data_IF_202626810682
#
_entry.id   IF_202626810682
#
_cell.length_a   1.000
_cell.length_b   1.000
_cell.length_c   1.000
_cell.angle_alpha   90.00
_cell.angle_beta   90.00
_cell.angle_gamma   90.00
#
_symmetry.space_group_name_H-M   'P 1'
#
loop_
_entity.id
_entity.type
_entity.pdbx_description
1 polymer ?
#
# COMPACT_ATOMS: atom_id res chain seq x y z
N UNK A 1 -3.94 28.82 19.40
CA UNK A 1 -3.21 28.57 17.79
C UNK A 1 -2.27 27.57 17.97
N UNK A 2 -2.13 26.53 17.42
CA UNK A 2 -1.32 25.57 17.17
C UNK A 2 -0.07 26.27 16.04
N UNK A 3 0.73 25.96 16.42
CA UNK A 3 2.05 26.76 16.19
C UNK A 3 2.91 25.26 15.67
N UNK A 4 3.04 24.09 16.12
CA UNK A 4 3.64 23.23 15.51
C UNK A 4 2.76 21.57 15.59
N UNK A 5 3.17 20.52 14.42
CA UNK A 5 2.74 19.16 15.14
C UNK A 5 4.04 18.34 14.57
N UNK A 6 3.80 17.42 15.38
CA UNK A 6 5.31 16.60 15.06
C UNK A 6 5.45 15.13 15.70
N UNK A 7 5.84 13.95 15.39
CA UNK A 7 5.87 12.81 16.04
C UNK A 7 6.77 12.58 16.57
N UNK A 8 7.72 12.51 17.61
CA UNK A 8 8.89 12.86 18.20
C UNK A 8 8.86 11.39 19.17
N UNK A 9 9.36 10.34 19.16
CA UNK A 9 9.51 9.18 20.19
C UNK A 9 8.32 8.48 20.65
N UNK A 10 7.74 8.48 19.47
CA UNK A 10 6.25 7.49 19.44
C UNK A 10 5.21 8.56 20.35
N UNK A 11 5.12 9.66 20.64
CA UNK A 11 4.26 10.60 20.82
C UNK A 11 4.16 11.77 19.74
N UNK A 12 2.66 12.36 19.62
CA UNK A 12 2.05 12.85 18.91
C UNK A 12 2.13 14.19 19.73
N UNK A 13 3.48 14.91 19.16
CA UNK A 13 3.26 16.51 20.04
C UNK A 13 2.60 17.45 19.41
N UNK A 14 1.86 18.26 20.41
CA UNK A 14 0.83 19.52 19.53
C UNK A 14 1.23 21.04 20.42
N UNK A 15 2.57 21.62 19.67
CA UNK A 15 2.91 22.95 20.60
C UNK A 15 1.72 23.92 20.36
N UNK A 16 1.16 24.53 21.16
CA UNK A 16 -0.01 25.44 21.21
C UNK A 16 0.53 27.33 21.94
N UNK A 17 -0.14 28.31 22.05
CA UNK A 17 0.38 28.93 22.61
C UNK A 17 -0.33 28.94 23.90
N UNK A 18 1.71 28.92 25.21
CA UNK A 18 1.16 29.01 26.43
C UNK A 18 1.47 27.08 26.72
N UNK A 19 1.98 26.51 25.73
CA UNK A 19 2.42 25.20 26.05
C UNK A 19 2.76 23.89 24.66
N UNK A 20 2.77 22.92 25.20
CA UNK A 20 2.63 21.70 24.54
C UNK A 20 1.96 20.23 24.78
N UNK A 21 1.44 19.25 24.22
CA UNK A 21 1.36 18.44 24.50
C UNK A 21 1.24 16.75 23.95
N UNK A 22 2.02 16.18 24.06
CA UNK A 22 1.95 14.76 23.98
C UNK A 22 1.12 14.07 23.82
N UNK A 23 0.42 12.99 23.00
CA UNK A 23 -0.39 12.10 23.42
C UNK A 23 0.83 10.45 22.50
N UNK A 24 0.40 9.60 23.30
CA UNK A 24 1.10 8.10 22.92
C UNK A 24 0.18 7.88 21.19
N UNK A 25 0.68 7.46 20.06
CA UNK A 25 0.46 7.07 18.86
C UNK A 25 -0.12 5.73 19.27
N UNK A 26 0.52 5.05 19.92
CA UNK A 26 -0.42 3.57 20.09
C UNK A 26 -1.70 4.11 20.61
N UNK A 27 -2.25 4.93 21.84
CA UNK A 27 -3.72 5.44 22.27
C UNK A 27 -4.16 5.95 21.29
N UNK A 28 -3.63 6.83 20.46
CA UNK A 28 -4.76 7.78 18.97
C UNK A 28 -5.09 6.64 18.06
N UNK A 29 -4.29 5.36 18.10
CA UNK A 29 -4.54 4.38 17.00
C UNK A 29 -5.40 3.22 17.94
N UNK A 30 -4.83 3.00 19.03
CA UNK A 30 -6.58 2.00 19.43
C UNK A 30 -8.02 3.18 19.49
N UNK A 31 -7.71 4.24 19.80
CA UNK A 31 -9.09 5.18 19.92
C UNK A 31 -9.67 5.53 18.65
N UNK A 32 -8.58 4.81 17.44
CA UNK A 32 -8.96 5.13 16.18
C UNK A 32 -8.76 6.71 15.34
N UNK A 33 -7.96 7.14 16.37
CA UNK A 33 -7.82 8.37 15.26
C UNK A 33 -6.23 8.22 15.01
N UNK A 34 -5.04 7.89 14.24
CA UNK A 34 -4.26 8.07 14.26
C UNK A 34 -4.05 7.99 12.32
N UNK A 35 -3.12 6.74 12.05
CA UNK A 35 -3.34 6.25 11.01
C UNK A 35 -4.26 5.28 10.62
N UNK A 36 -4.79 5.06 9.09
CA UNK A 36 -6.04 4.71 8.47
C UNK A 36 -5.49 3.63 8.91
N UNK A 37 -6.52 2.65 9.01
CA UNK A 37 -6.59 1.10 9.29
C UNK A 37 -5.14 0.25 8.48
N UNK A 38 -5.41 0.89 6.93
CA UNK A 38 -4.51 0.02 6.22
C UNK A 38 -3.21 0.47 6.23
N UNK A 39 -2.72 1.69 6.64
CA UNK A 39 -1.75 2.32 7.26
C UNK A 39 -0.70 1.81 8.51
N UNK A 40 -2.17 1.12 9.28
CA UNK A 40 -1.28 0.31 10.68
C UNK A 40 -0.93 -0.67 10.10
N UNK A 41 -1.63 -1.76 8.78
CA UNK A 41 -1.60 -2.90 8.84
C UNK A 41 -0.14 -3.09 7.57
N UNK A 42 -0.10 -2.16 7.08
CA UNK A 42 0.57 -2.09 6.14
C UNK A 42 2.43 -2.20 6.54
N UNK A 43 2.83 -3.60 5.90
CA UNK A 43 4.13 -3.83 5.89
C UNK A 43 5.34 -3.04 4.77
N UNK A 44 4.81 -2.27 3.85
CA UNK A 44 5.39 -1.68 2.91
C UNK A 44 5.79 -0.44 3.35
N UNK A 45 6.53 -0.05 4.60
CA UNK A 45 7.04 1.56 5.52
C UNK A 45 8.05 1.87 5.13
N UNK A 46 8.85 1.26 3.63
CA UNK A 46 9.74 2.27 3.38
C UNK A 46 9.64 1.60 1.49
N UNK A 47 9.46 2.99 0.60
CA UNK A 47 8.98 2.24 -0.98
C UNK A 47 10.06 1.87 -1.68
N UNK A 48 10.67 0.94 -1.39
CA UNK A 48 12.15 0.63 -2.21
C UNK A 48 12.39 0.36 -3.56
N UNK A 49 10.34 0.44 -3.90
CA UNK A 49 10.36 -0.05 -5.46
C UNK A 49 10.25 1.08 -6.08
N UNK A 50 10.43 2.55 -5.47
CA UNK A 50 10.63 3.64 -6.08
C UNK A 50 12.00 3.85 -6.08
N UNK A 51 12.61 5.07 -7.35
CA UNK A 51 14.22 4.84 -7.15
C UNK A 51 14.50 5.87 -6.12
N UNK A 52 14.21 6.33 -5.50
CA UNK A 52 14.40 7.47 -4.58
C UNK A 52 13.21 7.12 -3.00
N UNK A 53 14.12 6.67 -1.51
CA UNK A 53 13.11 6.46 -0.70
C UNK A 53 13.20 7.31 0.15
N UNK A 54 12.24 9.07 0.52
CA UNK A 54 12.76 9.71 1.10
C UNK A 54 12.02 9.80 2.81
N UNK A 55 12.65 9.93 3.63
CA UNK A 55 12.23 9.85 5.25
C UNK A 55 12.97 10.49 6.23
N UNK A 56 12.35 10.79 7.44
CA UNK A 56 12.82 11.18 8.45
C UNK A 56 13.82 10.03 9.55
N UNK A 57 13.15 8.97 9.01
CA UNK A 57 14.24 6.96 9.96
C UNK A 57 15.64 7.51 9.60
N UNK A 58 16.61 7.70 10.91
CA UNK A 58 17.79 7.49 10.44
C UNK A 58 18.57 9.06 10.60
N UNK A 59 17.81 10.48 10.55
CA UNK A 59 18.24 11.47 10.66
C UNK A 59 18.03 11.87 12.31
N UNK A 60 19.66 12.22 13.02
CA UNK A 60 19.41 12.24 14.05
C UNK A 60 20.38 13.29 14.65
N UNK A 61 20.07 13.99 16.14
CA UNK A 61 20.57 15.40 16.56
C UNK A 61 20.10 16.38 16.19
N UNK A 62 21.22 17.37 15.71
CA UNK A 62 20.96 18.68 15.24
C UNK A 62 20.10 18.70 13.61
N UNK A 63 20.27 17.78 13.45
CA UNK A 63 19.46 17.98 12.07
C UNK A 63 18.41 17.14 11.92
N UNK A 64 17.85 16.39 12.99
CA UNK A 64 16.66 16.05 12.96
C UNK A 64 15.58 17.31 13.26
N UNK A 65 14.57 17.40 11.70
CA UNK A 65 13.75 18.01 11.44
C UNK A 65 14.30 18.65 10.48
N UNK A 66 15.61 18.69 10.06
CA UNK A 66 16.45 19.68 9.57
C UNK A 66 16.97 18.87 8.05
N UNK A 67 17.16 17.76 8.11
CA UNK A 67 17.32 16.93 6.85
C UNK A 67 16.40 15.71 6.40
N UNK A 68 16.35 15.18 5.71
CA UNK A 68 15.87 14.05 5.23
C UNK A 68 16.88 12.99 5.10
N UNK A 69 16.68 11.80 4.88
CA UNK A 69 17.35 10.40 4.96
C UNK A 69 16.44 10.28 3.20
N UNK A 70 17.52 9.71 2.72
CA UNK A 70 17.49 9.76 0.95
C UNK A 70 17.96 8.50 1.33
N UNK A 71 17.54 6.91 1.08
CA UNK A 71 17.76 5.46 0.57
C UNK A 71 17.30 5.46 -1.25
N UNK A 72 19.10 5.12 -1.73
CA UNK A 72 19.28 5.07 -3.10
C UNK A 72 18.92 3.69 -3.86
N UNK A 73 17.16 3.37 -4.38
CA UNK A 73 16.73 2.11 -5.02
C UNK A 73 17.27 1.60 -6.02
N UNK A 74 17.33 2.96 -6.81
CA UNK A 74 17.80 2.87 -8.45
C UNK A 74 19.08 3.20 -8.82
N UNK A 75 19.40 2.72 -10.28
CA UNK A 75 20.81 3.86 -10.46
C UNK A 75 19.82 4.80 -11.21
N UNK A 76 18.99 4.63 -11.70
CA UNK A 76 17.92 6.25 -12.05
C UNK A 76 18.06 6.72 -10.93
N UNK A 77 17.44 6.31 -9.50
CA UNK A 77 17.82 7.39 -8.39
C UNK A 77 18.88 8.03 -8.13
N UNK A 78 20.03 7.11 -8.48
CA UNK A 78 21.43 7.39 -8.08
C UNK A 78 21.66 8.62 -9.19
N UNK A 79 21.27 8.86 -10.28
CA UNK A 79 21.77 9.51 -11.73
C UNK A 79 21.27 10.90 -11.12
N UNK A 80 19.63 10.62 -10.80
CA UNK A 80 19.09 11.97 -10.32
C UNK A 80 19.35 12.61 -9.39
N UNK A 81 19.86 11.64 -7.85
CA UNK A 81 20.44 12.64 -6.97
C UNK A 81 21.67 13.20 -7.45
N UNK A 82 22.86 12.64 -8.21
CA UNK A 82 24.01 12.89 -8.64
C UNK A 82 23.75 13.98 -9.55
N UNK A 83 22.61 14.24 -10.54
CA UNK A 83 22.74 15.81 -11.12
C UNK A 83 21.99 16.91 -10.59
N UNK A 84 21.41 16.71 -9.41
CA UNK A 84 20.62 17.47 -8.38
C UNK A 84 21.63 18.17 -7.40
N UNK A 85 22.52 17.42 -7.21
CA UNK A 85 24.10 17.56 -6.17
C UNK A 85 24.66 18.15 -7.06
N UNK A 86 24.66 18.28 -8.46
CA UNK A 86 25.90 18.80 -9.52
C UNK A 86 25.60 20.40 -10.18
N UNK A 87 23.73 20.08 -9.95
CA UNK A 87 23.22 21.56 -9.88
C UNK A 87 23.01 22.18 -8.89
N UNK A 88 24.12 22.45 -7.73
CA UNK A 88 23.53 22.66 -6.14
C UNK A 88 22.31 22.85 -6.01
N UNK A 89 21.51 22.30 -6.17
CA UNK A 89 19.92 22.30 -5.46
C UNK A 89 19.76 21.24 -5.04
N UNK A 90 20.92 20.35 -4.30
CA UNK A 90 20.46 19.97 -3.05
C UNK A 90 22.53 19.32 -2.63
N UNK A 91 22.75 19.46 -1.19
CA UNK A 91 23.25 19.10 -0.61
C UNK A 91 23.13 17.66 0.31
N UNK A 92 24.01 16.82 -0.17
CA UNK A 92 24.31 15.10 0.78
C UNK A 92 25.54 15.25 1.07
N UNK A 93 25.34 14.52 2.54
CA UNK A 93 26.42 13.97 3.09
C UNK A 93 26.51 12.33 3.53
N UNK A 94 27.24 11.54 4.07
CA UNK A 94 27.14 10.11 4.13
C UNK A 94 26.53 10.18 5.56
N UNK A 95 25.67 9.04 5.80
CA UNK A 95 24.54 8.59 6.89
C UNK A 95 25.49 8.46 8.23
N UNK A 96 24.93 9.47 9.26
CA UNK A 96 25.18 8.92 10.79
C UNK A 96 25.25 7.30 10.74
N UNK A 97 26.75 6.15 11.43
CA UNK A 97 25.88 5.20 11.48
C UNK A 97 25.32 4.79 12.48
N UNK A 98 25.05 5.55 13.39
CA UNK A 98 24.26 5.55 14.65
C UNK A 98 22.71 5.90 13.89
N UNK A 99 22.61 6.54 13.48
CA UNK A 99 21.17 6.66 12.51
C UNK A 99 20.58 5.58 11.65
N UNK A 100 21.60 5.41 11.00
CA UNK A 100 21.57 3.55 10.29
C UNK A 100 20.84 2.16 11.29
N UNK A 101 21.55 2.02 12.12
CA UNK A 101 20.96 1.61 13.59
C UNK A 101 19.97 1.45 13.57
N UNK A 102 19.59 3.02 14.34
CA UNK A 102 18.07 3.44 14.96
C UNK A 102 17.37 3.47 13.89
N UNK A 103 17.61 3.74 12.03
CA UNK A 103 15.97 3.73 10.96
C UNK A 103 16.18 1.88 10.91
N UNK A 104 16.94 1.01 11.40
CA UNK A 104 16.64 -0.19 11.39
C UNK A 104 15.75 -1.20 11.91
N UNK A 105 16.35 -0.09 13.75
CA UNK A 105 15.59 -0.53 14.98
C UNK A 105 13.94 -0.25 14.72
N UNK A 106 14.12 0.92 13.92
CA UNK A 106 12.14 1.84 13.92
C UNK A 106 11.52 0.92 12.54
N UNK A 107 12.47 0.54 11.66
CA UNK A 107 11.63 -0.19 10.61
C UNK A 107 11.42 -1.66 11.30
N UNK A 108 12.12 -2.28 12.11
CA UNK A 108 11.76 -3.44 12.39
C UNK A 108 9.98 -3.45 13.45
N UNK A 109 10.60 -2.21 14.51
CA UNK A 109 9.34 -2.27 15.08
C UNK A 109 7.99 -2.08 14.04
N UNK A 110 8.17 -1.44 13.41
CA UNK A 110 6.95 -0.86 12.16
C UNK A 110 6.15 -2.31 11.67
N UNK A 111 7.16 -3.34 11.39
CA UNK A 111 6.52 -4.61 11.10
C UNK A 111 6.27 -5.11 11.83
N UNK A 112 6.57 -5.68 13.12
CA UNK A 112 6.29 -6.12 14.41
C UNK A 112 4.70 -5.39 15.20
N UNK A 113 4.64 -4.45 14.44
CA UNK A 113 3.59 -3.75 14.99
C UNK A 113 2.62 -3.80 13.71
N UNK A 114 3.13 -3.30 12.39
CA UNK A 114 1.80 -3.77 11.22
C UNK A 114 1.08 -5.08 11.15
N UNK A 115 1.90 -6.23 12.03
CA UNK A 115 2.13 -7.92 12.52
C UNK A 115 0.68 -7.90 13.20
N UNK A 116 1.31 -7.36 14.52
CA UNK A 116 -0.08 -6.59 15.38
C UNK A 116 -1.29 -6.66 15.04
N UNK A 117 -1.04 -5.66 14.49
CA UNK A 117 -3.02 -5.15 13.96
C UNK A 117 -3.47 -5.89 12.61
N UNK A 118 -2.71 -6.66 11.86
CA UNK A 118 -3.00 -7.53 10.96
C UNK A 118 -3.67 -8.81 11.99
N UNK A 119 -3.21 -8.88 13.11
CA UNK A 119 -3.90 -10.16 13.71
C UNK A 119 -5.10 -9.69 13.99
N UNK A 120 -5.12 -8.46 14.81
CA UNK A 120 -6.08 -7.76 15.35
C UNK A 120 -7.61 -7.79 14.56
N UNK A 121 -7.02 -6.99 13.20
CA UNK A 121 -8.06 -7.04 12.27
C UNK A 121 -8.82 -8.22 11.77
N UNK A 122 -7.65 -9.15 11.20
CA UNK A 122 -8.46 -10.61 10.77
C UNK A 122 -9.38 -11.28 11.36
N UNK A 123 -8.43 -11.31 13.20
CA UNK A 123 -9.81 -12.16 13.89
C UNK A 123 -10.95 -12.34 13.65
N UNK A 124 -11.33 -10.93 13.59
CA UNK A 124 -13.21 -10.28 13.30
C UNK A 124 -13.69 -10.96 12.55
N UNK A 125 -12.35 -11.09 10.99
CA UNK A 125 -13.26 -11.65 9.95
C UNK A 125 -13.29 -13.22 9.43
N UNK A 126 -12.73 -14.13 10.49
CA UNK A 126 -12.97 -15.62 10.14
C UNK A 126 -12.38 -16.37 9.51
N UNK A 127 -12.80 -17.15 9.12
CA UNK A 127 -11.93 -18.82 8.00
C UNK A 127 -13.01 -19.17 6.72
N UNK A 128 -12.96 -19.13 5.28
CA UNK A 128 -13.13 -20.33 5.06
C UNK A 128 -15.01 -18.72 4.62
N UNK A 129 -16.54 -20.43 5.38
CA UNK A 129 -17.12 -20.00 5.05
C UNK A 129 -18.06 -18.57 5.98
N UNK A 130 -17.09 -18.67 6.80
CA UNK A 130 -17.29 -17.46 7.96
C UNK A 130 -17.09 -16.20 6.86
N UNK A 131 -15.47 -16.01 6.33
CA UNK A 131 -14.87 -15.09 5.80
C UNK A 131 -16.26 -14.46 4.69
N UNK A 132 -16.64 -15.98 3.93
CA UNK A 132 -17.62 -15.64 2.72
C UNK A 132 -18.75 -14.90 3.14
N UNK A 133 -19.19 -15.51 4.39
CA UNK A 133 -20.97 -15.13 4.77
C UNK A 133 -20.54 -13.44 5.10
N UNK A 134 -19.59 -12.93 5.64
CA UNK A 134 -19.56 -11.55 6.12
C UNK A 134 -19.32 -10.77 4.43
N UNK A 135 -18.16 -10.90 3.72
CA UNK A 135 -17.87 -11.01 2.74
C UNK A 135 -19.72 -10.14 1.82
N UNK A 136 -20.24 -11.50 1.72
CA UNK A 136 -21.68 -11.27 0.83
C UNK A 136 -22.07 -10.38 2.05
N UNK A 137 -22.41 -10.27 3.16
CA UNK A 137 -23.17 -9.48 3.61
C UNK A 137 -22.97 -7.85 3.56
N UNK A 138 -21.88 -7.96 3.69
CA UNK A 138 -20.95 -6.17 3.94
C UNK A 138 -21.25 -5.77 2.54
N UNK A 139 -20.99 -6.16 1.34
CA UNK A 139 -21.16 -6.49 -0.12
C UNK A 139 -22.78 -5.95 -0.44
N UNK A 140 -23.52 -6.62 -0.19
CA UNK A 140 -25.27 -6.18 -0.35
C UNK A 140 -25.48 -5.09 -0.30
N UNK A 141 -24.70 -4.32 0.34
CA UNK A 141 -25.21 -2.82 0.43
C UNK A 141 -24.35 -2.07 -1.01
N UNK A 142 -23.48 -2.90 -1.80
CA UNK A 142 -22.99 -2.03 -2.41
C UNK A 142 -23.89 -1.64 -3.89
N UNK A 143 -23.40 0.00 -3.94
CA UNK A 143 -24.28 0.81 -4.82
C UNK A 143 -23.96 0.59 -6.67
N UNK A 144 -23.20 -0.19 -6.43
CA UNK A 144 -22.71 -0.63 -7.87
C UNK A 144 -21.70 0.89 -8.67
N UNK A 145 -20.96 2.23 -7.38
CA UNK A 145 -20.66 3.43 -8.25
C UNK A 145 -19.20 3.20 -8.64
N UNK A 146 -18.52 1.98 -8.77
CA UNK A 146 -17.17 1.77 -9.41
C UNK A 146 -16.14 3.03 -8.59
N UNK A 147 -16.39 3.25 -7.57
CA UNK A 147 -15.17 4.33 -7.04
C UNK A 147 -14.21 3.29 -6.64
N UNK A 148 -14.60 2.34 -6.15
CA UNK A 148 -13.59 1.06 -5.73
C UNK A 148 -12.24 0.80 -6.93
N UNK A 149 -12.91 1.02 -7.99
CA UNK A 149 -12.41 0.70 -8.87
C UNK A 149 -11.39 1.45 -9.66
N UNK A 150 -12.14 2.48 -9.90
CA UNK A 150 -11.41 3.90 -10.69
C UNK A 150 -10.42 4.01 -9.50
N UNK A 151 -10.55 4.11 -8.10
CA UNK A 151 -9.60 4.97 -7.98
C UNK A 151 -7.94 3.89 -7.11
N UNK A 152 -8.74 2.61 -7.87
CA UNK A 152 -7.39 1.20 -7.17
C UNK A 152 -6.14 1.47 -8.36
N UNK A 153 -4.59 1.83 -7.41
CA UNK A 153 -3.84 2.03 -8.61
C UNK A 153 -3.19 0.54 -9.37
N UNK A 154 -4.11 -0.81 -9.22
CA UNK A 154 -3.96 -1.72 -9.58
C UNK A 154 -4.57 -2.19 -10.85
N UNK A 155 -6.14 -1.25 -10.71
CA UNK A 155 -7.30 -1.36 -12.09
C UNK A 155 -6.61 -0.76 -13.07
N UNK A 156 -5.97 -1.13 -13.93
CA UNK A 156 -5.45 -0.60 -15.39
C UNK A 156 -6.22 -0.98 -16.77
N UNK A 157 -6.82 -1.76 -16.36
CA UNK A 157 -8.08 -2.66 -18.05
C UNK A 157 -8.74 -1.92 -18.52
N UNK A 158 -8.63 -1.64 -19.23
CA UNK A 158 -9.18 -0.69 -20.77
C UNK A 158 -10.61 -1.23 -20.77
N UNK A 159 -10.67 -2.92 -20.92
CA UNK A 159 -12.18 -3.39 -20.53
C UNK A 159 -12.06 -3.93 -19.54
N UNK A 160 -12.97 -3.33 -18.40
CA UNK A 160 -12.85 -4.13 -17.24
C UNK A 160 -14.05 -5.05 -17.22
N UNK A 161 -13.80 -6.66 -16.93
CA UNK A 161 -14.96 -8.07 -17.06
C UNK A 161 -16.11 -7.21 -15.48
N UNK A 162 -15.95 -6.17 -15.07
CA UNK A 162 -17.10 -5.80 -14.35
C UNK A 162 -18.30 -4.54 -15.02
N UNK A 163 -18.10 -4.62 -16.00
CA UNK A 163 -18.75 -3.97 -16.99
C UNK A 163 -19.23 -4.93 -17.99
N UNK A 164 -18.90 -5.83 -18.03
CA UNK A 164 -20.15 -6.51 -19.34
C UNK A 164 -20.94 -6.96 -18.68
N UNK A 165 -22.18 -6.95 -19.32
CA UNK A 165 -23.43 -6.89 -18.73
C UNK A 165 -23.63 -8.71 -18.72
N UNK A 166 -23.05 -9.48 -19.15
CA UNK A 166 -23.24 -11.09 -19.53
C UNK A 166 -22.52 -11.65 -17.69
N UNK A 167 -22.18 -10.49 -17.43
CA UNK A 167 -21.11 -10.95 -15.93
C UNK A 167 -21.73 -10.24 -14.80
N UNK A 168 -21.81 -8.78 -15.17
CA UNK A 168 -22.48 -7.58 -14.06
C UNK A 168 -23.66 -7.40 -14.87
N UNK A 169 -25.35 -7.13 -14.63
CA UNK A 169 -26.19 -6.67 -14.94
C UNK A 169 -26.14 -5.38 -14.89
N UNK A 170 -26.30 -5.08 -15.94
CA UNK A 170 -26.86 -2.93 -15.44
C UNK A 170 -28.15 -3.03 -15.11
N UNK A 171 -27.90 -1.96 -14.02
CA UNK A 171 -28.83 -1.14 -13.61
C UNK A 171 -30.05 -2.04 -12.11
N UNK A 172 -28.93 -3.56 -12.10
CA UNK A 172 -29.12 -4.38 -11.10
C UNK A 172 -28.27 -3.50 -9.19
N UNK A 173 -29.24 -3.46 -8.67
CA UNK A 173 -28.79 -3.25 -6.97
C UNK A 173 -29.47 -3.77 -6.39
N UNK A 174 -28.50 -4.51 -5.38
CA UNK A 174 -27.52 -4.50 -5.14
C UNK A 174 -26.60 -5.45 -6.44
N UNK A 175 -25.48 -5.19 -6.71
CA UNK A 175 -25.27 -5.78 -8.31
C UNK A 175 -25.20 -7.45 -7.46
N UNK A 176 -25.12 -8.36 -8.49
CA UNK A 176 -24.93 -9.70 -7.88
C UNK A 176 -23.24 -9.62 -7.78
N UNK A 177 -23.01 -11.07 -7.01
CA UNK A 177 -21.89 -11.26 -6.46
C UNK A 177 -20.61 -11.51 -7.39
N UNK A 178 -20.94 -11.78 -8.41
CA UNK A 178 -19.66 -11.71 -9.48
C UNK A 178 -19.54 -10.57 -9.68
N UNK A 179 -19.94 -9.23 -9.26
CA UNK A 179 -19.18 -8.50 -9.32
C UNK A 179 -18.08 -7.74 -8.07
N UNK A 180 -18.33 -8.04 -7.40
CA UNK A 180 -17.28 -8.27 -5.67
C UNK A 180 -15.87 -9.78 -6.36
N UNK A 181 -16.45 -10.93 -6.63
CA UNK A 181 -15.55 -11.75 -7.04
C UNK A 181 -14.85 -11.17 -7.94
N UNK A 182 -15.01 -10.87 -9.28
CA UNK A 182 -14.31 -10.45 -10.65
C UNK A 182 -12.64 -9.60 -9.72
N UNK A 183 -13.64 -8.60 -8.80
CA UNK A 183 -12.51 -7.58 -8.38
C UNK A 183 -11.71 -8.01 -6.99
N UNK A 184 -11.92 -8.92 -6.48
CA UNK A 184 -11.28 -10.03 -5.52
C UNK A 184 -10.31 -10.73 -6.18
N UNK A 185 -10.66 -11.97 -7.25
CA UNK A 185 -9.59 -12.35 -8.18
C UNK A 185 -8.45 -11.24 -9.07
N UNK A 186 -9.25 -10.65 -9.37
CA UNK A 186 -8.31 -9.62 -10.34
C UNK A 186 -7.07 -8.39 -9.49
N UNK A 187 -7.15 -8.41 -7.87
CA UNK A 187 -6.35 -7.46 -7.14
C UNK A 187 -5.86 -8.50 -6.15
N UNK A 188 -6.60 -9.15 -5.88
CA UNK A 188 -5.85 -10.14 -4.61
C UNK A 188 -4.45 -10.33 -4.60
N UNK A 189 -3.59 -10.79 -5.57
CA UNK A 189 -1.99 -11.01 -5.65
C UNK A 189 -1.30 -9.81 -6.02
N UNK A 190 -2.13 -8.28 -6.74
CA UNK A 190 -1.53 -7.39 -6.72
C UNK A 190 -1.65 -6.37 -5.26
N UNK A 191 -2.44 -6.40 -4.45
CA UNK A 191 -3.02 -5.51 -3.36
C UNK A 191 -2.09 -5.43 -2.59
N UNK A 192 -1.60 -3.85 -3.01
CA UNK A 192 -0.89 -3.54 -1.92
C UNK A 192 -1.40 -2.77 -0.96
N UNK A 193 -2.82 -2.55 -0.42
CA UNK A 193 -3.25 -2.60 0.42
C UNK A 193 -3.17 -0.87 0.95
N UNK A 194 -3.25 -0.25 0.10
CA UNK A 194 -3.16 1.50 -0.42
C UNK A 194 -4.51 2.14 0.45
N UNK A 195 -5.79 1.27 0.40
CA UNK A 195 -6.77 1.98 1.49
C UNK A 195 -8.21 2.58 0.68
N UNK A 196 -7.94 3.03 -0.87
CA UNK A 196 -8.62 4.07 -1.56
C UNK A 196 -9.55 3.13 -1.90
N UNK A 197 -10.12 1.96 -2.36
CA UNK A 197 -11.32 1.11 -1.92
C UNK A 197 -12.14 1.67 -1.34
N UNK A 198 -12.07 1.63 -0.22
CA UNK A 198 -12.16 1.62 1.52
C UNK A 198 -12.76 2.88 1.63
N UNK A 199 -11.62 4.08 1.34
CA UNK A 199 -11.98 5.20 2.29
C UNK A 199 -12.75 6.30 0.77
N UNK A 200 -13.45 5.50 -0.27
CA UNK A 200 -14.14 6.16 -1.61
C UNK A 200 -15.46 5.56 -1.33
N UNK A 201 -15.66 4.43 -0.72
CA UNK A 201 -17.28 3.39 -0.52
C UNK A 201 -17.98 4.54 -0.12
N UNK A 202 -19.34 4.93 -0.91
CA UNK A 202 -20.47 5.48 -0.15
C UNK A 202 -20.84 4.69 0.61
N UNK A 203 -20.79 3.53 0.86
CA UNK A 203 -21.55 2.77 1.78
C UNK A 203 -20.87 2.14 2.79
N UNK A 204 -19.53 2.15 3.21
CA UNK A 204 -18.64 2.01 4.22
C UNK A 204 -18.46 1.14 4.35
N UNK A 205 -18.35 0.02 2.99
CA UNK A 205 -17.81 -1.57 2.83
C UNK A 205 -16.33 -1.75 3.33
N UNK A 206 -15.98 -2.36 3.69
CA UNK A 206 -14.34 -2.35 3.83
C UNK A 206 -14.13 -3.67 3.13
N UNK A 207 -13.81 -2.83 1.75
CA UNK A 207 -13.10 -4.11 0.79
C UNK A 207 -11.78 -3.53 1.04
N UNK A 208 -10.85 -2.61 1.34
CA UNK A 208 -9.60 -2.85 1.34
C UNK A 208 -9.11 -3.90 3.01
N UNK A 209 -10.15 -4.33 3.84
CA UNK A 209 -10.18 -5.19 4.52
C UNK A 209 -9.93 -6.92 4.08
N UNK A 210 -11.23 -6.95 3.37
CA UNK A 210 -11.16 -8.02 2.70
C UNK A 210 -9.98 -8.61 1.83
N UNK A 211 -9.97 -7.59 0.86
CA UNK A 211 -8.54 -7.38 -0.06
C UNK A 211 -7.29 -7.92 0.45
N UNK A 212 -7.07 -7.00 1.90
CA UNK A 212 -5.49 -7.61 2.02
C UNK A 212 -5.88 -8.84 2.97
N UNK A 213 -7.10 -9.59 4.01
CA UNK A 213 -7.02 -10.71 3.79
C UNK A 213 -6.61 -11.43 3.47
N UNK A 214 -6.93 -11.37 1.86
CA UNK A 214 -7.46 -12.18 0.90
C UNK A 214 -5.60 -12.14 0.15
N UNK A 215 -4.64 -10.97 -0.08
CA UNK A 215 -3.68 -11.22 -0.24
C UNK A 215 -2.72 -11.70 1.08
N UNK A 216 -3.01 -11.31 2.20
CA UNK A 216 -1.88 -12.04 2.76
C UNK A 216 -2.06 -13.54 2.63
N UNK A 217 -3.49 -14.33 2.68
CA UNK A 217 -3.17 -15.49 2.46
C UNK A 217 -2.87 -16.00 0.82
N UNK A 218 -2.92 -15.52 0.02
CA UNK A 218 -1.91 -15.30 -1.47
C UNK A 218 -0.47 -15.41 -0.90
N UNK A 219 0.57 -14.55 -0.31
CA UNK A 219 1.40 -14.46 0.39
C UNK A 219 1.58 -15.47 0.80
N UNK A 220 1.18 -16.14 1.47
CA UNK A 220 1.25 -17.09 2.74
C UNK A 220 1.55 -19.04 1.55
N UNK A 221 0.64 -18.83 0.47
CA UNK A 221 0.49 -19.82 -0.22
C UNK A 221 1.84 -20.20 -1.31
N UNK A 222 2.08 -18.66 -1.79
CA UNK A 222 2.68 -18.71 -2.88
C UNK A 222 4.50 -17.93 -2.91
N UNK A 223 4.18 -17.20 -1.48
CA UNK A 223 5.67 -16.78 -1.45
C UNK A 223 5.67 -15.21 -1.89
N UNK A 224 4.42 -15.00 -2.83
CA UNK A 224 4.87 -13.46 -3.81
C UNK A 224 4.13 -12.31 -2.61
N UNK A 225 4.83 -11.29 -2.54
CA UNK A 225 4.42 -10.22 -1.65
C UNK A 225 4.02 -8.76 -2.61
N UNK A 226 3.24 -8.64 -2.68
CA UNK A 226 3.34 -7.38 -3.50
C UNK A 226 3.63 -5.74 -3.20
N UNK A 227 4.47 -4.96 -3.80
CA UNK A 227 4.63 -3.85 -3.54
C UNK A 227 6.39 -4.62 -2.85
N UNK A 228 7.15 -5.67 -2.56
CA UNK A 228 8.20 -5.57 -2.50
C UNK A 228 8.98 -6.84 -3.47
N UNK A 229 7.92 -7.45 -4.05
CA UNK A 229 8.83 -8.84 -5.12
C UNK A 229 8.18 -7.89 -6.49
N UNK A 230 9.35 -7.92 -7.37
CA UNK A 230 9.65 -7.61 -8.53
C UNK A 230 9.16 -8.26 -9.86
N UNK A 231 8.52 -9.77 -9.34
CA UNK A 231 8.17 -10.47 -10.54
C UNK A 231 6.51 -10.27 -10.58
N UNK A 232 6.57 -10.90 -11.49
CA UNK A 232 4.81 -10.97 -11.87
C UNK A 232 4.34 -11.22 -10.74
N UNK A 233 3.02 -10.93 -10.68
CA UNK A 233 1.82 -11.53 -9.71
C UNK A 233 1.32 -12.78 -10.16
N UNK A 234 1.38 -13.43 -9.55
CA UNK A 234 0.98 -15.07 -9.48
C UNK A 234 -0.41 -15.39 -10.79
N UNK A 235 -1.28 -14.60 -10.27
CA UNK A 235 -2.58 -14.42 -11.25
C UNK A 235 -2.46 -13.16 -12.51
N UNK A 236 -1.23 -12.89 -12.43
CA UNK A 236 -1.00 -12.26 -13.80
C UNK A 236 -1.27 -12.97 -15.03
N UNK A 237 -1.99 -12.86 -16.04
CA UNK A 237 -2.64 -13.51 -16.58
C UNK A 237 -1.81 -14.55 -17.20
N UNK A 238 -2.59 -16.02 -17.25
CA UNK A 238 -1.59 -17.06 -18.20
C UNK A 238 -1.61 -16.80 -19.13
N UNK A 239 -2.61 -16.16 -20.25
CA UNK A 239 -2.45 -15.34 -21.18
C UNK A 239 -1.30 -14.48 -21.49
N UNK A 240 -1.10 -13.85 -20.47
CA UNK A 240 -0.06 -12.77 -20.83
C UNK A 240 1.57 -13.41 -20.29
N UNK A 241 1.26 -14.09 -19.49
CA UNK A 241 3.16 -15.26 -19.28
C UNK A 241 2.92 -16.19 -21.13
N UNK A 242 2.47 -16.82 -21.35
CA UNK A 242 2.38 -17.34 -22.79
C UNK A 242 2.55 -16.46 -23.76
N UNK A 243 1.45 -15.55 -23.91
CA UNK A 243 2.04 -14.15 -24.63
C UNK A 243 3.33 -13.95 -24.84
N UNK A 244 4.08 -13.68 -23.32
CA UNK A 244 5.51 -13.31 -23.26
C UNK A 244 6.42 -14.21 -23.41
N UNK A 245 6.03 -15.35 -22.68
CA UNK A 245 7.15 -16.46 -23.32
C UNK A 245 7.13 -16.80 -24.91
N UNK A 246 5.85 -16.71 -25.56
CA UNK A 246 5.90 -16.60 -26.77
C UNK A 246 6.48 -15.94 -27.81
N UNK A 247 6.40 -14.42 -27.54
CA UNK A 247 7.34 -13.24 -27.98
C UNK A 247 8.70 -13.59 -27.79
N UNK A 248 8.83 -13.74 -26.54
CA UNK A 248 10.57 -14.15 -26.05
C UNK A 248 11.01 -15.05 -26.56
N UNK A 249 10.67 -16.28 -27.20
CA UNK A 249 10.60 -17.08 -27.95
C UNK A 249 10.84 -16.90 -29.47
N UNK A 250 10.57 -15.87 -29.67
CA UNK A 250 9.93 -15.16 -31.16
C UNK A 250 11.49 -14.19 -31.78
N UNK A 251 11.94 -13.72 -30.35
CA UNK A 251 12.71 -12.70 -30.24
C UNK A 251 12.02 -11.23 -30.96
N UNK A 252 11.10 -11.03 -30.60
CA UNK A 252 10.46 -9.76 -31.35
C UNK A 252 10.72 -8.82 -29.85
N UNK A 253 11.72 -8.06 -29.38
CA UNK A 253 11.60 -7.31 -28.12
C UNK A 253 10.59 -5.95 -28.50
N UNK A 254 9.63 -5.66 -29.50
CA UNK A 254 9.10 -4.82 -29.85
C UNK A 254 7.97 -4.65 -29.07
N UNK A 255 7.64 -5.07 -28.20
CA UNK A 255 6.67 -4.77 -27.03
C UNK A 255 6.88 -4.11 -25.67
N UNK A 256 8.17 -3.76 -25.28
CA UNK A 256 8.98 -2.90 -24.45
C UNK A 256 8.58 -1.69 -24.99
N UNK A 257 8.99 -1.14 -26.43
CA UNK A 257 8.62 0.18 -26.89
C UNK A 257 7.46 1.14 -26.79
N UNK A 258 6.48 0.38 -26.21
CA UNK A 258 4.98 0.72 -26.19
C UNK A 258 4.90 1.21 -24.53
N UNK A 259 5.84 1.04 -23.72
CA UNK A 259 5.69 2.16 -22.65
C UNK A 259 7.13 2.53 -21.86
N UNK A 260 7.32 3.40 -23.28
CA UNK A 260 8.77 4.40 -23.00
C UNK A 260 7.80 5.39 -23.89
#
# INVERSE_FOLDING_TARGET
TVHKEEIDKGQFIIEYEGGHKGISIDDLEEAGYGRRPNCRRCKLKVPRQADLACGNWGVIGDKAGKATFVEVCSEKGAMLLDEAVKAGVLKTEAPNPKGLEIRGKVENAMYKLADKWRKHDFEGLGTGRDRLAKIVKETSRCIKCYQCIDSCPICYCVECSTKKPYLVKPGELPPNFMFQLIRFAHIADSCINCGQCQELCAMDIPNALFMHAQQVELEKMFGHVPGIDMSLPLLALVEEREERDRLAATGSDQIFDIFK
#
